data_IF_183168557696
#
_entry.id   IF_183168557696
#
_cell.length_a   1.000
_cell.length_b   1.000
_cell.length_c   1.000
_cell.angle_alpha   90.00
_cell.angle_beta   90.00
_cell.angle_gamma   90.00
#
_symmetry.space_group_name_H-M   'P 1'
#
loop_
_entity.id
_entity.type
_entity.pdbx_description
1 polymer ?
#
# COMPACT_ATOMS: atom_id res chain seq x y z
N UNK A 1 0.78 -43.49 -17.40
CA UNK A 1 0.93 -42.82 -18.61
C UNK A 1 1.02 -41.58 -18.38
N UNK A 2 -0.10 -41.52 -18.54
CA UNK A 2 -1.27 -40.15 -17.77
C UNK A 2 -0.32 -39.53 -16.84
N UNK A 3 -0.46 -39.90 -15.69
CA UNK A 3 0.10 -39.16 -14.32
C UNK A 3 1.08 -38.88 -14.19
N UNK A 4 2.91 -39.58 -15.23
CA UNK A 4 4.03 -39.71 -15.53
C UNK A 4 4.20 -38.32 -15.80
N UNK A 5 3.17 -38.00 -17.35
CA UNK A 5 3.34 -36.88 -18.19
C UNK A 5 2.64 -35.49 -16.83
N UNK A 6 1.52 -35.59 -16.16
CA UNK A 6 1.09 -34.64 -15.49
C UNK A 6 2.15 -34.16 -14.32
N UNK A 7 2.97 -35.31 -13.81
CA UNK A 7 4.02 -34.87 -12.89
C UNK A 7 5.41 -33.81 -13.83
N UNK A 8 5.67 -34.03 -15.07
CA UNK A 8 6.41 -33.71 -15.92
C UNK A 8 6.29 -32.10 -16.11
N UNK A 9 4.88 -32.14 -16.41
CA UNK A 9 4.61 -30.79 -16.56
C UNK A 9 3.85 -29.82 -15.38
N UNK A 10 3.72 -30.52 -14.40
CA UNK A 10 3.88 -29.61 -13.12
C UNK A 10 5.29 -29.10 -12.55
N UNK A 11 6.28 -29.64 -13.14
CA UNK A 11 7.96 -29.01 -12.64
C UNK A 11 7.84 -28.06 -13.44
N UNK A 12 7.13 -27.50 -14.39
CA UNK A 12 6.86 -26.21 -15.39
C UNK A 12 5.95 -25.14 -14.53
N UNK A 13 5.61 -25.62 -13.90
CA UNK A 13 4.44 -25.22 -13.25
C UNK A 13 4.59 -24.23 -12.27
N UNK A 14 5.46 -23.25 -11.57
CA UNK A 14 5.74 -22.83 -10.56
C UNK A 14 4.62 -21.37 -10.04
N UNK A 15 3.37 -21.95 -9.56
CA UNK A 15 2.41 -21.22 -8.92
C UNK A 15 2.65 -21.25 -7.71
N UNK A 16 2.07 -20.27 -7.05
CA UNK A 16 1.60 -20.27 -5.53
C UNK A 16 0.19 -20.33 -5.33
N UNK A 17 -0.68 -21.60 -4.79
CA UNK A 17 -2.27 -20.84 -5.13
C UNK A 17 -1.86 -20.79 -3.29
N UNK A 18 -2.87 -19.70 -2.85
CA UNK A 18 -3.55 -19.74 -1.28
C UNK A 18 -4.02 -21.15 -0.74
N UNK A 19 -4.05 -20.94 0.13
CA UNK A 19 -4.87 -21.95 1.00
C UNK A 19 -6.24 -22.12 0.58
N UNK A 20 -6.58 -21.08 1.18
CA UNK A 20 -8.05 -20.60 0.62
C UNK A 20 -8.62 -21.09 -0.31
N UNK A 21 -8.07 -20.93 -1.53
CA UNK A 21 -8.83 -21.59 -2.81
C UNK A 21 -8.62 -22.93 -2.50
N UNK A 22 -7.85 -23.59 -2.13
CA UNK A 22 -7.77 -25.00 -2.09
C UNK A 22 -8.99 -25.62 -1.05
N UNK A 23 -9.30 -25.03 0.21
CA UNK A 23 -10.00 -25.42 1.23
C UNK A 23 -11.47 -24.71 0.15
N UNK A 24 -12.01 -23.72 -0.53
CA UNK A 24 -12.92 -23.72 -1.86
C UNK A 24 -13.03 -25.13 -2.54
N UNK A 25 -12.44 -25.90 -2.75
CA UNK A 25 -11.99 -26.76 -3.80
C UNK A 25 -12.68 -27.63 -3.05
N UNK A 26 -12.21 -28.29 -2.07
CA UNK A 26 -12.35 -29.03 -1.33
C UNK A 26 -14.08 -29.03 -0.20
N UNK A 27 -14.64 -28.08 -0.43
CA UNK A 27 -16.16 -27.89 0.09
C UNK A 27 -17.03 -28.01 -1.22
N UNK A 28 -16.33 -28.18 -2.35
CA UNK A 28 -16.95 -27.69 -4.15
C UNK A 28 -17.93 -26.91 -4.13
N UNK A 29 -17.29 -25.61 -3.74
CA UNK A 29 -17.21 -24.01 -3.73
C UNK A 29 -16.42 -23.74 -5.12
N UNK A 30 -17.12 -22.65 -5.66
CA UNK A 30 -16.13 -22.19 -6.79
C UNK A 30 -14.54 -21.52 -6.25
N UNK A 31 -13.85 -21.92 -7.14
CA UNK A 31 -12.24 -21.09 -6.22
C UNK A 31 -12.41 -19.67 -6.59
N UNK A 32 -13.20 -19.21 -7.88
CA UNK A 32 -13.37 -17.84 -8.38
C UNK A 32 -13.88 -17.28 -7.24
N UNK A 33 -14.81 -17.12 -6.29
CA UNK A 33 -15.16 -16.67 -5.51
C UNK A 33 -14.06 -15.92 -4.16
N UNK A 34 -12.93 -17.14 -4.01
CA UNK A 34 -11.79 -16.48 -3.33
C UNK A 34 -11.94 -14.89 -3.97
N UNK A 35 -11.36 -14.92 -5.63
CA UNK A 35 -10.82 -14.19 -6.13
C UNK A 35 -12.07 -12.55 -6.33
N UNK A 36 -12.92 -12.80 -6.02
CA UNK A 36 -13.97 -12.04 -6.40
C UNK A 36 -14.28 -11.74 -4.89
N UNK A 37 -14.22 -12.28 -3.46
CA UNK A 37 -13.87 -11.23 -2.13
C UNK A 37 -12.84 -10.85 -1.99
N UNK A 38 -11.22 -11.17 -2.56
CA UNK A 38 -10.25 -10.51 -2.46
C UNK A 38 -9.95 -8.97 -2.75
N UNK A 39 -10.34 -8.67 -4.14
CA UNK A 39 -10.67 -7.93 -4.91
C UNK A 39 -11.98 -6.86 -4.32
N UNK A 40 -13.17 -7.51 -3.95
CA UNK A 40 -14.17 -6.88 -3.36
C UNK A 40 -13.66 -6.03 -1.48
N UNK A 41 -12.67 -6.37 -1.01
CA UNK A 41 -12.15 -6.56 0.01
C UNK A 41 -11.46 -4.94 -0.11
N UNK A 42 -10.21 -5.52 -1.29
CA UNK A 42 -9.59 -4.35 -1.77
C UNK A 42 -9.96 -2.93 -1.90
N UNK A 43 -11.22 -3.32 -2.68
CA UNK A 43 -11.82 -2.11 -3.01
C UNK A 43 -12.62 -1.13 -1.99
N UNK A 44 -12.69 -2.19 -0.96
CA UNK A 44 -13.62 -1.42 0.47
C UNK A 44 -12.68 -0.98 1.13
N UNK A 45 -11.26 -1.53 1.56
CA UNK A 45 -10.04 -1.05 2.06
C UNK A 45 -9.83 -0.04 1.61
N UNK A 46 -9.26 0.36 0.15
CA UNK A 46 -8.73 1.44 -0.43
C UNK A 46 -9.83 2.62 -0.32
N UNK A 47 -11.13 2.20 -0.54
CA UNK A 47 -11.93 3.34 -0.18
C UNK A 47 -12.38 4.01 1.41
N UNK A 48 -12.10 3.24 2.64
CA UNK A 48 -11.95 3.11 3.60
C UNK A 48 -10.61 3.99 3.83
N UNK A 49 -9.40 3.55 3.77
CA UNK A 49 -8.29 4.08 3.93
C UNK A 49 -8.59 5.87 3.13
N UNK A 50 -8.76 5.47 2.20
CA UNK A 50 -8.35 7.31 1.28
C UNK A 50 -9.81 7.84 1.89
N UNK A 51 -10.75 7.29 2.26
CA UNK A 51 -12.13 8.18 3.49
C UNK A 51 -11.27 8.78 5.01
N UNK A 52 -10.61 7.87 5.62
CA UNK A 52 -9.50 8.13 6.61
C UNK A 52 -8.71 8.97 6.44
N UNK A 53 -7.99 9.33 5.24
CA UNK A 53 -6.86 10.22 4.90
C UNK A 53 -7.44 11.49 4.82
N UNK A 54 -8.10 11.48 3.92
CA UNK A 54 -9.20 12.64 3.43
C UNK A 54 -9.42 13.09 4.97
N UNK A 55 -10.47 12.55 5.82
CA UNK A 55 -10.76 13.51 6.85
C UNK A 55 -9.93 13.79 7.59
N UNK A 56 -8.75 13.49 7.89
CA UNK A 56 -7.81 13.85 8.62
C UNK A 56 -7.03 14.59 8.11
N UNK A 57 -7.22 14.55 6.65
CA UNK A 57 -6.60 16.14 5.92
C UNK A 57 -7.65 17.18 6.65
N UNK A 58 -8.98 17.26 6.07
CA UNK A 58 -9.97 17.91 6.74
C UNK A 58 -10.05 18.71 8.01
N UNK A 59 -9.93 17.90 8.91
CA UNK A 59 -9.49 18.36 10.14
C UNK A 59 -8.56 19.03 10.49
N UNK A 60 -6.95 18.35 10.41
CA UNK A 60 -5.69 19.32 10.14
C UNK A 60 -6.43 20.81 9.71
N UNK A 61 -6.84 20.88 8.19
CA UNK A 61 -7.36 22.15 7.49
C UNK A 61 -8.04 22.93 8.42
N UNK A 62 -8.82 22.34 8.64
CA UNK A 62 -9.98 23.22 9.68
C UNK A 62 -9.20 23.77 11.20
N UNK A 63 -8.50 22.76 11.90
CA UNK A 63 -7.81 23.43 12.84
C UNK A 63 -6.70 24.18 12.55
N UNK A 64 -5.69 24.21 11.01
CA UNK A 64 -4.78 25.20 11.44
C UNK A 64 -5.65 26.73 11.15
N UNK A 65 -6.50 26.61 10.34
CA UNK A 65 -7.50 27.93 10.00
C UNK A 65 -7.92 28.37 10.94
N UNK A 66 -8.30 28.18 11.97
CA UNK A 66 -8.76 28.60 13.33
C UNK A 66 -7.76 29.05 14.08
N UNK A 67 -6.23 27.97 14.35
CA UNK A 67 -5.12 28.92 14.84
C UNK A 67 -4.59 29.86 14.24
N UNK A 68 -4.83 29.56 12.82
CA UNK A 68 -4.27 31.00 11.92
C UNK A 68 -4.67 32.68 12.18
N UNK A 69 -6.04 32.50 12.53
CA UNK A 69 -6.93 33.49 13.36
C UNK A 69 -6.50 33.83 14.84
N UNK A 70 -6.53 32.86 15.79
CA UNK A 70 -6.18 33.18 16.79
C UNK A 70 -4.42 33.34 17.14
N UNK A 71 -3.83 32.73 16.61
CA UNK A 71 -1.89 32.76 16.68
C UNK A 71 -0.96 32.69 15.37
N UNK A 72 -1.55 33.96 14.43
CA UNK A 72 -0.82 34.04 13.37
C UNK A 72 0.71 33.72 13.21
N UNK A 73 1.47 34.27 14.28
CA UNK A 73 2.67 34.19 14.40
C UNK A 73 3.38 32.53 14.62
N UNK A 74 2.98 32.09 15.20
CA UNK A 74 3.27 30.76 15.94
C UNK A 74 3.19 29.71 14.66
N UNK A 75 1.46 29.82 13.99
CA UNK A 75 1.14 29.24 12.57
C UNK A 75 2.04 29.65 11.73
N UNK A 76 2.99 30.60 11.33
CA UNK A 76 4.02 30.73 10.76
C UNK A 76 5.27 30.05 11.05
N UNK A 77 5.58 30.30 11.86
CA UNK A 77 6.79 29.17 12.79
C UNK A 77 6.28 27.88 12.21
N UNK A 78 5.35 27.35 12.60
CA UNK A 78 4.79 25.99 12.33
C UNK A 78 4.68 25.23 11.21
N UNK A 79 4.86 26.43 9.71
CA UNK A 79 4.69 26.54 8.88
C UNK A 79 6.00 26.08 8.32
N UNK A 80 6.85 26.93 8.30
CA UNK A 80 8.47 26.51 8.39
C UNK A 80 9.10 25.16 8.84
N UNK A 81 9.05 24.92 10.38
CA UNK A 81 9.45 23.63 11.04
C UNK A 81 8.47 22.76 10.14
N UNK A 82 7.41 22.50 9.78
CA UNK A 82 6.68 21.60 8.89
C UNK A 82 7.11 21.23 7.33
N UNK A 83 7.92 22.67 6.95
CA UNK A 83 8.57 22.10 5.60
C UNK A 83 10.12 21.91 5.41
N UNK A 84 10.59 22.23 6.76
CA UNK A 84 12.05 21.52 6.93
C UNK A 84 12.06 20.49 7.59
N UNK A 85 10.81 19.68 8.15
CA UNK A 85 10.91 18.36 8.58
C UNK A 85 10.48 17.63 6.83
N UNK A 86 9.48 18.17 6.14
CA UNK A 86 9.49 17.46 5.03
C UNK A 86 10.61 17.18 4.03
N UNK A 87 11.01 18.22 3.76
CA UNK A 87 12.11 18.15 3.25
C UNK A 87 13.41 17.15 3.81
N UNK A 88 13.62 17.21 4.87
CA UNK A 88 14.43 15.89 5.39
C UNK A 88 13.99 14.99 5.00
N UNK A 89 12.76 14.61 5.64
CA UNK A 89 12.25 13.53 5.30
C UNK A 89 12.34 12.88 4.01
N UNK A 90 12.53 13.91 3.00
CA UNK A 90 12.70 13.53 1.48
C UNK A 90 14.11 13.29 0.94
N UNK A 91 14.75 13.75 1.86
CA UNK A 91 16.54 13.35 1.83
C UNK A 91 16.66 11.86 2.53
N UNK A 92 16.43 11.81 3.29
CA UNK A 92 16.50 10.33 3.40
C UNK A 92 16.20 9.68 3.02
N UNK A 93 14.90 9.35 2.44
CA UNK A 93 14.31 8.67 1.52
C UNK A 93 15.07 8.88 0.24
N UNK A 94 15.19 9.63 0.07
CA UNK A 94 16.65 9.40 -1.15
C UNK A 94 17.90 9.09 -1.20
N UNK A 95 18.61 8.96 0.29
CA UNK A 95 19.35 8.43 0.50
C UNK A 95 19.56 6.88 0.95
N UNK A 96 18.02 6.40 1.32
CA UNK A 96 17.88 5.13 2.00
C UNK A 96 17.88 4.04 0.16
N UNK A 97 17.30 4.92 -1.27
CA UNK A 97 17.39 4.39 -2.12
C UNK A 97 18.16 4.46 -3.29
N UNK A 98 19.60 5.21 -2.90
CA UNK A 98 20.58 5.01 -3.57
C UNK A 98 21.63 4.10 -3.13
N UNK A 99 21.97 3.03 -4.54
CA UNK A 99 22.98 1.88 -4.32
C UNK A 99 24.36 2.98 -4.41
N UNK A 100 25.35 2.28 -3.86
CA UNK A 100 27.35 2.60 -3.73
C UNK A 100 27.42 3.90 -4.98
N UNK A 101 26.65 2.81 -6.30
CA UNK A 101 27.06 3.32 -7.81
C UNK A 101 26.04 4.45 -8.28
N UNK A 102 24.70 5.14 -7.57
CA UNK A 102 24.55 5.95 -7.60
C UNK A 102 23.14 6.07 -8.65
N UNK A 103 22.63 4.88 -8.65
CA UNK A 103 21.54 4.09 -9.65
C UNK A 103 20.24 4.15 -8.66
N UNK A 104 19.32 4.48 -8.74
CA UNK A 104 17.84 4.24 -7.92
C UNK A 104 17.10 2.82 -7.45
N UNK A 105 17.39 2.67 -6.40
CA UNK A 105 16.85 1.24 -6.18
C UNK A 105 15.68 0.93 -6.56
N UNK A 106 15.32 0.43 -7.91
CA UNK A 106 13.90 0.31 -8.54
C UNK A 106 12.87 -0.54 -7.13
N UNK A 107 11.89 -0.03 -6.82
CA UNK A 107 11.42 -1.08 -6.39
C UNK A 107 10.34 -2.06 -6.84
N UNK A 108 10.77 -3.18 -6.77
CA UNK A 108 10.33 -4.01 -7.25
C UNK A 108 8.52 -4.14 -6.81
N UNK A 109 7.90 -3.77 -8.27
CA UNK A 109 6.41 -3.94 -8.24
C UNK A 109 5.77 -5.44 -7.94
N UNK A 110 5.63 -5.59 -6.79
CA UNK A 110 4.97 -7.18 -6.18
C UNK A 110 3.98 -7.03 -6.98
#
# INVERSE_FOLDING_TARGET
MELDNMMKLSGNCNIQIPMEVLNLIDDGKNPDDFTKDVLNSCIAKNQITKGKTDAFKSLRKHMLEELEQAFPAEVEEYRDIRASAAADMKRMAQNQNALPNGDVKVKGEL
#
